data_IF_104911641545
#
_entry.id   IF_104911641545
#
_cell.length_a   1.000
_cell.length_b   1.000
_cell.length_c   1.000
_cell.angle_alpha   90.00
_cell.angle_beta   90.00
_cell.angle_gamma   90.00
#
_symmetry.space_group_name_H-M   'P 1'
#
loop_
_entity.id
_entity.type
_entity.pdbx_description
1 polymer ?
#
# COMPACT_ATOMS: atom_id res chain seq x y z
N UNK A 1 9.34 -2.20 -25.77
CA UNK A 1 9.37 -1.83 -24.13
C UNK A 1 7.99 -1.03 -23.59
N UNK A 2 7.34 -1.04 -23.98
CA UNK A 2 6.16 0.03 -23.06
C UNK A 2 6.10 0.27 -21.69
N UNK A 3 6.85 1.55 -21.50
CA UNK A 3 7.14 2.09 -19.96
C UNK A 3 5.33 2.22 -19.83
N UNK A 4 5.14 1.64 -18.39
CA UNK A 4 3.81 1.52 -18.12
C UNK A 4 4.09 3.02 -16.97
N UNK A 5 2.49 3.79 -17.59
CA UNK A 5 3.31 5.04 -16.98
C UNK A 5 2.53 5.03 -15.26
N UNK A 6 3.19 5.24 -14.75
CA UNK A 6 3.41 5.14 -13.01
C UNK A 6 3.12 6.80 -12.66
N UNK A 7 1.29 6.63 -12.32
CA UNK A 7 1.00 8.00 -11.64
C UNK A 7 1.65 7.45 -9.84
N UNK A 8 2.19 8.95 -9.41
CA UNK A 8 2.71 9.37 -8.32
C UNK A 8 1.30 9.87 -7.48
N UNK A 9 1.19 9.07 -6.64
CA UNK A 9 0.54 9.72 -5.13
C UNK A 9 1.01 9.49 -4.29
N UNK A 10 0.09 10.50 -3.25
CA UNK A 10 0.85 10.52 -1.46
C UNK A 10 0.06 9.69 -0.95
N UNK A 11 0.49 9.26 0.27
CA UNK A 11 -0.08 8.08 1.08
C UNK A 11 -0.58 8.79 2.29
N UNK A 12 -2.27 8.72 2.89
CA UNK A 12 -2.53 9.32 3.29
C UNK A 12 -2.24 9.32 4.85
N UNK A 13 -1.80 8.07 5.00
CA UNK A 13 -1.26 7.99 6.55
C UNK A 13 0.58 8.61 6.35
N UNK A 14 1.37 8.04 5.72
CA UNK A 14 2.44 8.94 5.88
C UNK A 14 2.72 9.82 5.29
N UNK A 15 2.23 10.70 4.63
CA UNK A 15 2.61 11.35 3.32
C UNK A 15 3.60 11.26 2.65
N UNK A 16 4.09 9.81 2.46
CA UNK A 16 4.76 9.76 1.45
C UNK A 16 4.42 9.88 0.00
N UNK A 17 5.26 9.95 -0.96
CA UNK A 17 5.38 9.90 -2.50
C UNK A 17 5.34 8.21 -2.78
N UNK A 18 4.67 7.57 -3.19
CA UNK A 18 4.64 6.26 -4.08
C UNK A 18 3.97 6.20 -5.58
N UNK A 19 4.26 5.12 -6.10
CA UNK A 19 4.04 4.84 -7.65
C UNK A 19 2.98 4.33 -7.41
N UNK A 20 2.10 4.55 -8.08
CA UNK A 20 0.79 3.27 -8.88
C UNK A 20 1.37 3.35 -10.04
N UNK A 21 1.29 1.71 -10.44
CA UNK A 21 0.91 1.19 -11.79
C UNK A 21 -0.40 1.22 -12.49
N UNK A 22 -0.61 1.37 -13.80
CA UNK A 22 -1.98 1.23 -14.61
C UNK A 22 -2.41 -0.29 -14.35
N UNK A 23 -3.66 -0.23 -14.09
CA UNK A 23 -4.32 -1.33 -13.68
C UNK A 23 -4.16 -2.41 -11.84
N UNK A 24 -3.05 -1.60 -11.08
CA UNK A 24 -3.67 -1.42 -9.53
C UNK A 24 -4.54 -1.43 -9.11
N UNK A 25 -5.49 -1.36 -8.45
CA UNK A 25 -6.87 -0.89 -8.10
C UNK A 25 -5.92 0.71 -7.37
N UNK A 26 -7.02 1.49 -7.40
CA UNK A 26 -6.59 2.56 -6.67
C UNK A 26 -6.59 2.65 -5.07
N UNK A 27 -5.67 2.90 -4.58
CA UNK A 27 -5.07 2.51 -3.54
C UNK A 27 -4.48 4.20 -2.58
N UNK A 28 -5.75 3.90 -1.29
CA UNK A 28 -4.96 5.70 -0.65
C UNK A 28 -4.11 5.03 -0.09
N UNK A 29 -2.99 4.62 0.54
CA UNK A 29 -2.03 3.83 1.29
C UNK A 29 -0.80 3.39 0.42
N UNK A 30 0.36 3.64 0.63
CA UNK A 30 1.30 3.01 0.33
C UNK A 30 1.01 1.77 0.83
N UNK A 31 2.60 0.84 -0.20
CA UNK A 31 2.49 -0.68 0.07
C UNK A 31 2.91 -0.72 1.60
N UNK A 32 4.14 -0.21 2.04
CA UNK A 32 4.77 -0.43 3.29
C UNK A 32 3.29 0.16 4.39
N UNK A 33 2.37 1.02 4.43
CA UNK A 33 1.42 1.37 5.49
C UNK A 33 0.25 0.11 5.00
N UNK A 34 0.02 -0.58 4.02
CA UNK A 34 -1.06 -1.31 4.15
C UNK A 34 -0.35 -2.90 4.65
N UNK A 35 1.27 -3.06 4.06
CA UNK A 35 1.84 -4.30 5.14
C UNK A 35 1.79 -4.24 6.21
N UNK A 36 2.18 -3.04 6.77
CA UNK A 36 2.20 -2.92 8.53
C UNK A 36 0.75 -3.34 8.96
N UNK A 37 -0.35 -2.80 8.49
CA UNK A 37 -1.44 -2.68 8.87
C UNK A 37 -1.69 -4.67 8.90
N UNK A 38 -1.78 -4.99 7.55
CA UNK A 38 -1.77 -6.08 7.71
C UNK A 38 -1.00 -7.55 8.74
N UNK A 39 0.22 -6.78 8.74
CA UNK A 39 0.47 -7.64 9.71
C UNK A 39 0.53 -7.54 11.23
N UNK A 40 -0.72 -6.49 11.77
CA UNK A 40 -0.54 -6.07 12.88
C UNK A 40 -2.27 -6.56 13.25
N UNK A 41 -3.01 -6.97 11.99
CA UNK A 41 -4.27 -7.90 11.87
C UNK A 41 -3.86 -9.14 12.53
N UNK A 42 -2.78 -9.49 11.28
CA UNK A 42 -2.31 -11.23 11.34
C UNK A 42 -1.31 -11.26 12.82
N UNK A 43 -1.14 -10.16 13.32
CA UNK A 43 -0.63 -10.47 14.94
C UNK A 43 -1.54 -10.76 15.71
N UNK A 44 -2.71 -9.83 15.59
CA UNK A 44 -3.67 -10.28 16.47
C UNK A 44 -4.88 -11.02 16.56
N UNK A 45 -4.57 -11.74 15.60
CA UNK A 45 -5.41 -13.24 15.00
C UNK A 45 -4.54 -13.85 15.99
N UNK A 46 -3.10 -14.43 15.73
CA UNK A 46 -2.52 -15.18 16.50
C UNK A 46 -2.32 -15.38 17.60
N UNK A 47 -2.76 -13.50 18.32
CA UNK A 47 -3.20 -13.90 20.12
C UNK A 47 -4.00 -14.32 20.56
N UNK A 48 -5.51 -13.74 19.38
CA UNK A 48 -6.93 -14.55 20.28
C UNK A 48 -6.91 -15.80 19.77
N UNK A 49 -5.78 -17.09 19.17
CA UNK A 49 -6.12 -18.21 18.94
C UNK A 49 -5.57 -19.16 20.10
#
# INVERSE_FOLDING_TARGET
MAGGYRHVKHCRLCKKRYLIEQGQKMQEYCDDCIKRFRKEEKDKEEKEK
#
